data_IF_125662034594
#
_entry.id   IF_125662034594
#
_cell.length_a   1.000
_cell.length_b   1.000
_cell.length_c   1.000
_cell.angle_alpha   90.00
_cell.angle_beta   90.00
_cell.angle_gamma   90.00
#
_symmetry.space_group_name_H-M   'P 1'
#
loop_
_entity.id
_entity.type
_entity.pdbx_description
1 polymer ?
#
# COMPACT_ATOMS: atom_id res chain seq x y z
N UNK A 1 -21.15 23.93 -37.89
CA UNK A 1 -21.98 23.40 -36.37
C UNK A 1 -21.00 22.07 -36.28
N UNK A 2 -20.73 22.02 -34.72
CA UNK A 2 -19.82 20.67 -34.58
C UNK A 2 -20.84 19.48 -34.33
N UNK A 3 -20.37 18.36 -35.21
CA UNK A 3 -20.78 16.96 -35.25
C UNK A 3 -21.07 16.46 -33.26
N UNK A 4 -22.45 15.90 -33.47
CA UNK A 4 -22.67 15.21 -32.11
C UNK A 4 -21.67 14.15 -31.95
N UNK A 5 -20.97 13.83 -31.14
CA UNK A 5 -19.93 12.43 -31.07
C UNK A 5 -20.63 10.76 -30.56
N UNK A 6 -21.71 10.91 -30.10
CA UNK A 6 -22.36 10.01 -29.65
C UNK A 6 -22.21 9.73 -28.25
N UNK A 7 -21.51 10.60 -27.74
CA UNK A 7 -21.03 10.51 -26.28
C UNK A 7 -21.43 11.72 -25.67
N UNK A 8 -22.33 12.16 -23.88
CA UNK A 8 -21.56 13.34 -23.09
C UNK A 8 -20.90 13.19 -21.77
N UNK A 9 -20.05 13.77 -21.70
CA UNK A 9 -19.49 14.24 -20.07
C UNK A 9 -20.46 15.11 -19.21
N UNK A 10 -20.80 13.79 -18.35
CA UNK A 10 -21.17 14.27 -17.56
C UNK A 10 -20.15 14.66 -15.86
N UNK A 11 -19.80 15.82 -15.91
CA UNK A 11 -18.85 16.68 -14.74
C UNK A 11 -19.98 15.51 -13.25
N UNK A 12 -18.58 14.92 -12.38
CA UNK A 12 -19.20 14.54 -11.48
C UNK A 12 -18.22 14.34 -10.61
N UNK A 13 -18.57 14.72 -9.22
CA UNK A 13 -17.34 14.30 -8.63
C UNK A 13 -17.24 12.82 -7.73
N UNK A 14 -15.60 12.63 -7.85
CA UNK A 14 -15.13 11.29 -7.96
C UNK A 14 -15.98 10.94 -5.97
N UNK A 15 -16.21 9.59 -5.60
CA UNK A 15 -16.59 9.46 -4.23
C UNK A 15 -15.22 9.50 -3.88
N UNK A 16 -15.25 9.73 -2.63
CA UNK A 16 -14.18 9.56 -1.70
C UNK A 16 -14.12 8.51 -1.09
N UNK A 17 -13.02 7.52 -1.54
CA UNK A 17 -12.64 6.47 -1.41
C UNK A 17 -12.37 6.16 -0.14
N UNK A 18 -12.89 5.67 0.96
CA UNK A 18 -12.62 5.10 2.63
C UNK A 18 -11.65 3.77 2.66
N UNK A 19 -10.15 4.35 2.48
CA UNK A 19 -9.36 3.32 2.66
C UNK A 19 -8.98 3.43 3.96
N UNK A 20 -9.48 2.03 5.17
CA UNK A 20 -8.70 1.57 5.34
C UNK A 20 -7.98 0.71 4.79
N UNK A 21 -6.78 1.36 4.27
CA UNK A 21 -5.63 0.36 3.13
C UNK A 21 -5.17 -0.66 3.97
N UNK A 22 -5.23 -2.22 3.48
CA UNK A 22 -4.58 -2.88 3.98
C UNK A 22 -3.19 -2.98 4.08
N UNK A 23 -2.77 -2.45 3.68
CA UNK A 23 -1.44 -2.60 3.70
C UNK A 23 -0.61 -1.36 4.70
N UNK A 24 -1.28 -0.53 4.94
CA UNK A 24 -1.24 0.84 6.01
C UNK A 24 -1.69 -0.12 7.29
N UNK A 25 -2.26 -1.23 7.84
CA UNK A 25 -3.07 -1.79 9.15
C UNK A 25 -1.42 -2.70 9.18
N UNK A 26 -1.14 -3.22 7.79
CA UNK A 26 0.29 -4.10 8.47
C UNK A 26 1.15 -3.43 8.73
N UNK A 27 1.52 -2.05 8.36
CA UNK A 27 2.20 -1.67 9.01
C UNK A 27 2.26 -0.64 10.63
N UNK A 28 1.04 -0.77 10.56
CA UNK A 28 0.30 -0.33 11.92
C UNK A 28 0.47 -1.26 12.57
N UNK A 29 0.47 -2.18 12.74
CA UNK A 29 0.25 -3.33 13.55
C UNK A 29 1.87 -3.34 13.65
N UNK A 30 3.04 -3.48 13.10
CA UNK A 30 4.25 -3.52 12.82
C UNK A 30 4.69 -3.00 13.59
N UNK A 31 4.40 -1.69 13.89
CA UNK A 31 4.75 -0.29 14.43
C UNK A 31 4.69 -1.13 16.16
N UNK A 32 3.48 -1.19 16.28
CA UNK A 32 2.87 -1.45 17.47
C UNK A 32 3.41 -2.91 17.93
N UNK A 33 3.59 -3.71 17.10
CA UNK A 33 4.49 -5.14 17.71
C UNK A 33 5.89 -4.81 18.39
N UNK A 34 6.41 -3.72 18.18
CA UNK A 34 7.98 -3.08 18.75
C UNK A 34 8.87 -3.90 18.58
N UNK A 35 8.89 -5.17 17.32
CA UNK A 35 9.85 -6.16 17.04
C UNK A 35 10.68 -4.98 16.07
N UNK A 36 11.96 -5.61 15.79
CA UNK A 36 12.89 -5.20 14.84
C UNK A 36 12.60 -5.48 13.84
N UNK A 37 12.29 -7.01 13.34
CA UNK A 37 11.65 -7.45 12.01
C UNK A 37 10.69 -8.25 12.38
N UNK A 38 10.09 -8.00 11.26
CA UNK A 38 8.39 -9.25 11.16
C UNK A 38 8.57 -9.59 9.90
N UNK A 39 8.00 -11.43 9.58
CA UNK A 39 8.37 -11.60 8.23
C UNK A 39 6.25 -11.31 8.05
N UNK A 40 5.77 -10.59 6.80
CA UNK A 40 4.30 -10.43 6.46
C UNK A 40 3.63 -11.65 5.87
N UNK A 41 3.23 -12.10 6.42
CA UNK A 41 2.74 -14.02 5.98
C UNK A 41 0.77 -13.78 5.87
N UNK A 42 0.33 -14.77 5.64
CA UNK A 42 -1.05 -15.12 5.14
C UNK A 42 -2.32 -14.09 4.87
N UNK A 43 -1.58 -13.51 3.81
CA UNK A 43 -2.15 -12.77 2.68
C UNK A 43 -1.92 -13.40 1.35
N UNK A 44 -3.57 -13.15 1.15
CA UNK A 44 -3.87 -13.49 -0.42
C UNK A 44 -3.16 -12.71 -1.49
N UNK A 45 -2.12 -11.84 -1.16
CA UNK A 45 -1.80 -11.24 -2.03
C UNK A 45 -0.17 -11.55 -2.37
N UNK A 46 0.06 -11.59 -3.82
CA UNK A 46 1.38 -12.13 -4.82
C UNK A 46 2.47 -11.31 -3.95
N UNK A 47 3.81 -11.84 -3.41
CA UNK A 47 4.62 -11.27 -3.10
C UNK A 47 5.50 -9.51 -3.73
N UNK A 48 5.23 -9.78 -4.88
CA UNK A 48 5.42 -8.90 -5.26
C UNK A 48 4.28 -7.55 -5.43
N UNK A 49 3.33 -7.83 -5.24
CA UNK A 49 2.66 -6.60 -5.01
C UNK A 49 1.95 -6.53 -3.67
N UNK A 50 2.92 -7.42 -2.76
CA UNK A 50 2.76 -7.11 -1.21
C UNK A 50 3.67 -5.86 -1.08
N UNK A 51 5.14 -6.25 -1.66
CA UNK A 51 6.22 -5.50 -2.06
C UNK A 51 5.99 -4.29 -1.99
N UNK A 52 5.57 -3.75 -3.17
CA UNK A 52 4.85 -2.87 -4.29
C UNK A 52 3.80 -2.03 -2.90
N UNK A 53 2.58 -2.62 -2.17
CA UNK A 53 1.72 -1.74 -1.61
C UNK A 53 2.08 -1.68 -0.47
N UNK A 54 3.34 -2.10 0.36
CA UNK A 54 3.63 -1.55 1.63
C UNK A 54 4.49 -0.78 1.41
N UNK A 55 5.43 -0.51 0.15
CA UNK A 55 6.76 0.34 -0.08
C UNK A 55 6.11 1.67 -0.28
N UNK A 56 4.46 1.53 -1.09
CA UNK A 56 3.84 2.63 -1.32
C UNK A 56 3.20 3.38 -0.04
N UNK A 57 2.62 2.77 0.59
CA UNK A 57 2.17 3.42 2.36
C UNK A 57 3.56 3.57 2.77
N UNK A 58 4.69 3.34 2.92
CA UNK A 58 6.05 4.06 3.26
C UNK A 58 6.43 5.20 2.83
N UNK A 59 5.93 5.13 1.30
CA UNK A 59 6.49 6.34 0.45
C UNK A 59 6.00 7.74 0.75
N UNK A 60 3.85 7.18 0.67
CA UNK A 60 2.84 7.74 1.06
C UNK A 60 3.21 8.83 2.43
N UNK A 61 3.23 7.92 3.42
CA UNK A 61 3.03 8.62 4.87
C UNK A 61 4.58 8.98 5.40
N UNK A 62 5.34 9.32 4.51
CA UNK A 62 6.86 9.71 5.02
C UNK A 62 7.55 8.83 5.74
N UNK A 63 7.29 7.57 5.82
CA UNK A 63 7.91 6.76 7.02
C UNK A 63 9.37 6.01 6.40
N UNK A 64 10.28 7.45 7.00
CA UNK A 64 11.64 6.68 6.81
C UNK A 64 12.29 5.63 7.94
N UNK A 65 11.39 4.99 8.96
CA UNK A 65 12.49 4.36 10.36
C UNK A 65 11.62 2.89 9.83
N UNK A 66 11.16 2.49 8.95
CA UNK A 66 10.79 1.12 8.24
C UNK A 66 10.96 0.85 6.81
N UNK A 67 11.59 -0.59 6.28
CA UNK A 67 12.10 -0.92 5.25
C UNK A 67 11.21 -2.00 5.35
N UNK A 68 11.13 -2.01 3.24
CA UNK A 68 10.09 -3.97 3.00
C UNK A 68 11.89 -4.53 2.52
N UNK A 69 11.50 -5.34 2.97
CA UNK A 69 12.75 -6.20 2.51
C UNK A 69 12.08 -7.42 1.85
N UNK A 70 12.67 -8.11 0.50
CA UNK A 70 12.22 -9.23 0.14
C UNK A 70 13.20 -10.33 0.48
N UNK A 71 12.96 -11.33 0.57
CA UNK A 71 13.71 -12.24 0.67
C UNK A 71 13.21 -13.92 -0.05
N UNK A 72 13.82 -14.39 -0.86
CA UNK A 72 12.79 -15.37 -1.54
C UNK A 72 11.69 -14.67 -2.12
N UNK A 73 10.98 -15.53 -1.46
CA UNK A 73 8.98 -15.52 -1.64
C UNK A 73 8.38 -14.65 -0.67
N UNK A 74 9.12 -14.52 0.64
CA UNK A 74 9.04 -13.91 1.89
C UNK A 74 9.16 -12.23 1.64
N UNK A 75 8.24 -11.57 2.33
CA UNK A 75 8.04 -10.18 2.66
C UNK A 75 8.40 -9.97 4.16
N UNK A 76 9.33 -9.20 4.48
CA UNK A 76 9.50 -8.53 5.69
C UNK A 76 9.67 -7.07 5.87
N UNK A 77 9.22 -6.72 7.25
CA UNK A 77 9.55 -5.43 7.76
C UNK A 77 10.31 -5.29 8.62
N UNK A 78 10.97 -4.16 8.45
CA UNK A 78 12.38 -4.00 9.08
C UNK A 78 12.54 -2.42 9.88
N UNK A 79 12.91 -2.48 11.01
CA UNK A 79 12.61 -0.81 11.36
C UNK A 79 14.52 -0.48 11.18
N UNK A 80 14.67 0.44 10.35
CA UNK A 80 16.03 0.91 10.07
C UNK A 80 16.54 1.97 11.25
N UNK A 81 17.39 1.37 12.15
CA UNK A 81 17.86 2.13 12.90
C UNK A 81 18.99 3.38 13.02
#
# INVERSE_FOLDING_TARGET
>A
MPRNRGYTLIPKQVPTRQRTSFYKQIISDFEASNEKSVLVDGTDRKPVTLVQGLRKVLETEGKTGIRVVQRSLETYLVKED
#
